data_IF_280625068251
#
_entry.id   IF_280625068251
#
_cell.length_a   1.000
_cell.length_b   1.000
_cell.length_c   1.000
_cell.angle_alpha   90.00
_cell.angle_beta   90.00
_cell.angle_gamma   90.00
#
_symmetry.space_group_name_H-M   'P 1'
#
loop_
_entity.id
_entity.type
_entity.pdbx_description
1 polymer ?
#
# COMPACT_ATOMS: atom_id res chain seq x y z
N UNK A 1 -3.32 -15.40 -6.35
CA UNK A 1 -1.74 -16.08 -6.06
C UNK A 1 -2.21 -17.45 -5.45
N UNK A 2 -1.01 -18.01 -5.76
CA UNK A 2 -0.62 -19.78 -5.41
C UNK A 2 -1.05 -19.79 -4.19
N UNK A 3 -1.23 -20.74 -3.44
CA UNK A 3 -2.28 -21.09 -2.29
C UNK A 3 -0.95 -20.93 -1.13
N UNK A 4 0.18 -20.81 -1.06
CA UNK A 4 1.08 -20.69 -0.17
C UNK A 4 1.83 -18.91 -0.35
N UNK A 5 1.35 -18.52 -1.27
CA UNK A 5 1.52 -16.72 -1.31
C UNK A 5 0.68 -16.22 -1.39
N UNK A 6 1.12 -15.09 -0.22
CA UNK A 6 0.10 -14.05 0.60
C UNK A 6 0.60 -12.35 0.15
N UNK A 7 0.04 -11.56 -0.51
CA UNK A 7 0.31 -10.47 -0.28
C UNK A 7 0.12 -9.27 1.26
N UNK A 8 1.29 -8.92 1.30
CA UNK A 8 1.26 -8.02 2.66
C UNK A 8 1.59 -6.33 2.60
N UNK A 9 0.96 -5.50 2.90
CA UNK A 9 1.05 -4.56 3.46
C UNK A 9 1.12 -3.46 4.61
N UNK A 10 1.86 -2.12 4.86
CA UNK A 10 1.74 -1.76 5.98
C UNK A 10 0.48 -0.21 5.28
N UNK A 11 -0.53 0.04 5.82
CA UNK A 11 -0.94 1.42 5.54
C UNK A 11 -0.86 2.16 6.26
N UNK A 12 -0.32 3.40 6.44
CA UNK A 12 0.04 4.13 7.16
C UNK A 12 -0.50 6.01 7.16
N UNK A 13 -0.07 6.67 7.78
CA UNK A 13 -0.43 8.41 7.37
C UNK A 13 0.68 8.90 6.55
N UNK A 14 0.05 9.32 5.10
CA UNK A 14 1.07 9.50 4.28
C UNK A 14 1.91 11.11 4.35
N UNK A 15 1.13 11.64 4.95
CA UNK A 15 2.18 12.96 5.79
C UNK A 15 3.30 12.64 6.44
N UNK A 16 3.43 11.57 7.68
CA UNK A 16 4.06 11.20 8.69
C UNK A 16 4.91 10.24 7.59
N UNK A 17 4.65 9.43 6.67
CA UNK A 17 5.13 8.40 6.00
C UNK A 17 6.36 9.29 5.31
N UNK A 18 5.98 10.18 4.43
CA UNK A 18 7.06 10.97 3.57
C UNK A 18 7.66 11.62 4.20
N UNK A 19 7.85 11.78 5.44
CA UNK A 19 8.54 12.39 6.35
C UNK A 19 9.60 11.61 6.62
N UNK A 20 9.26 10.32 6.63
CA UNK A 20 9.87 9.41 7.47
C UNK A 20 10.81 8.85 6.30
N UNK A 21 10.49 8.68 5.00
CA UNK A 21 10.89 8.16 4.08
C UNK A 21 12.09 8.72 3.64
N UNK A 22 12.49 9.84 3.78
CA UNK A 22 13.29 10.89 3.17
C UNK A 22 14.39 10.80 3.76
N UNK A 23 15.42 9.66 3.00
CA UNK A 23 16.70 9.11 3.25
C UNK A 23 16.73 7.45 3.78
N UNK A 24 15.62 6.35 3.63
CA UNK A 24 15.64 5.37 4.51
C UNK A 24 15.26 4.48 3.07
N UNK A 25 15.63 3.65 3.03
CA UNK A 25 15.57 2.28 1.70
C UNK A 25 14.06 2.09 2.24
N UNK A 26 13.22 1.93 1.36
CA UNK A 26 11.67 1.33 1.18
C UNK A 26 11.67 -0.13 1.76
N UNK A 27 12.49 -1.03 1.74
CA UNK A 27 12.73 -2.26 2.52
C UNK A 27 12.77 -2.53 4.18
N UNK A 28 13.85 -1.45 4.53
CA UNK A 28 14.22 -1.09 5.64
C UNK A 28 12.91 -0.81 6.46
N UNK A 29 12.34 0.70 5.84
CA UNK A 29 10.87 1.44 6.19
C UNK A 29 10.06 -0.20 6.42
N UNK A 30 9.50 -0.71 5.71
CA UNK A 30 8.44 -2.16 5.55
C UNK A 30 9.19 -2.55 6.64
N UNK A 31 10.03 -3.05 6.77
CA UNK A 31 10.72 -4.11 8.04
C UNK A 31 10.04 -3.80 9.34
N UNK A 32 10.32 -2.53 9.12
CA UNK A 32 10.48 -1.19 10.46
C UNK A 32 8.82 -1.63 11.10
N UNK A 33 7.73 -1.03 9.96
CA UNK A 33 6.80 -0.58 9.95
C UNK A 33 5.79 -2.37 10.25
N UNK A 34 6.32 -2.98 9.75
CA UNK A 34 5.77 -4.66 10.01
C UNK A 34 6.29 -5.56 11.63
N UNK A 35 6.97 -4.84 12.24
CA UNK A 35 8.09 -5.35 13.46
C UNK A 35 6.81 -5.09 14.37
N UNK A 36 6.56 -3.66 14.30
CA UNK A 36 5.19 -3.62 15.34
C UNK A 36 4.07 -3.96 15.35
N UNK A 37 3.95 -4.71 14.50
CA UNK A 37 2.52 -5.78 14.59
C UNK A 37 2.92 -7.31 14.86
N UNK A 38 2.74 -7.60 16.19
CA UNK A 38 3.38 -8.50 17.22
C UNK A 38 2.93 -9.57 16.38
N UNK A 39 1.65 -10.09 16.49
CA UNK A 39 0.85 -10.84 15.44
C UNK A 39 1.39 -11.15 14.20
N UNK A 40 0.93 -10.22 13.36
CA UNK A 40 1.38 -10.49 12.26
C UNK A 40 3.07 -10.87 11.39
N UNK A 41 3.58 -10.43 12.43
CA UNK A 41 5.03 -10.44 12.23
C UNK A 41 5.60 -11.56 12.70
N UNK A 42 4.93 -12.32 13.79
CA UNK A 42 4.82 -13.43 14.19
C UNK A 42 4.32 -14.75 13.01
N UNK A 43 3.54 -14.32 12.28
CA UNK A 43 3.00 -15.01 11.43
C UNK A 43 3.50 -15.38 10.18
N UNK A 44 4.43 -14.24 9.89
CA UNK A 44 5.17 -14.19 8.78
C UNK A 44 6.79 -14.39 9.36
N UNK A 45 6.85 -15.03 10.53
CA UNK A 45 8.17 -15.38 10.67
C UNK A 45 9.52 -16.37 10.12
N UNK A 46 8.16 -17.62 9.44
CA UNK A 46 8.59 -18.34 8.54
C UNK A 46 8.55 -18.48 6.85
N UNK A 47 8.04 -17.19 6.39
CA UNK A 47 7.83 -16.43 5.25
C UNK A 47 8.85 -16.20 4.41
N UNK A 48 8.57 -16.65 3.23
CA UNK A 48 9.98 -16.09 2.37
C UNK A 48 9.68 -14.88 1.66
N UNK A 49 9.73 -13.65 1.63
CA UNK A 49 9.84 -12.21 0.64
C UNK A 49 9.75 -12.78 -0.63
N UNK A 50 9.22 -12.99 -1.56
CA UNK A 50 9.04 -13.28 -3.21
C UNK A 50 8.84 -11.69 -3.68
N UNK A 51 8.61 -10.48 -3.29
CA UNK A 51 9.18 -9.43 -4.20
C UNK A 51 9.54 -8.15 -3.29
N UNK A 52 10.47 -7.32 -3.49
CA UNK A 52 10.45 -6.02 -2.43
C UNK A 52 9.16 -5.06 -2.57
N UNK A 53 8.91 -4.64 -1.83
CA UNK A 53 7.94 -3.69 -0.75
C UNK A 53 8.00 -2.71 -2.13
N UNK A 54 6.70 -2.28 -2.61
CA UNK A 54 6.42 -1.20 -3.31
C UNK A 54 5.26 0.36 -2.28
N UNK A 55 5.45 1.34 -2.88
CA UNK A 55 5.18 2.14 -1.89
C UNK A 55 3.67 2.64 -3.01
N UNK A 56 2.81 2.86 -2.12
CA UNK A 56 1.71 3.72 -3.07
C UNK A 56 1.04 4.55 -2.40
N UNK A 57 0.70 5.98 -3.54
CA UNK A 57 0.48 6.63 -2.34
C UNK A 57 -0.75 7.66 -3.11
N UNK A 58 -1.07 8.81 -2.02
CA UNK A 58 -1.77 9.94 -2.74
C UNK A 58 -3.88 8.62 -3.86
N UNK A 59 -3.46 8.14 -3.30
CA UNK A 59 -4.49 7.03 -3.99
C UNK A 59 -6.18 7.37 -3.15
N UNK A 60 -6.61 8.61 -2.30
CA UNK A 60 -7.88 8.62 -1.95
C UNK A 60 -7.82 9.98 -2.42
N UNK A 61 -8.85 9.80 -3.30
CA UNK A 61 -9.45 10.93 -4.37
C UNK A 61 -11.26 10.60 -4.91
N UNK A 62 -11.82 11.95 -5.13
CA UNK A 62 -12.90 11.53 -6.19
C UNK A 62 -12.91 12.39 -7.28
N UNK A 63 -13.48 11.96 -8.35
CA UNK A 63 -13.26 12.67 -9.82
C UNK A 63 -14.26 13.91 -9.65
N UNK A 64 -14.30 15.17 -10.03
CA UNK A 64 -14.98 16.42 -10.18
C UNK A 64 -15.96 15.86 -11.19
N UNK A 65 -16.39 15.36 -12.03
CA UNK A 65 -17.31 15.07 -12.74
C UNK A 65 -16.98 13.02 -13.50
N UNK A 66 -17.64 12.53 -13.27
CA UNK A 66 -18.14 11.35 -13.56
C UNK A 66 -18.63 10.75 -14.66
N UNK A 67 -19.37 11.70 -14.81
CA UNK A 67 -20.31 11.34 -16.38
C UNK A 67 -20.55 12.69 -17.14
N UNK A 68 -20.33 12.50 -18.37
CA UNK A 68 -20.82 13.71 -19.92
C UNK A 68 -21.18 12.88 -20.46
N UNK A 69 -21.21 13.83 -21.81
CA UNK A 69 -21.83 13.74 -23.18
C UNK A 69 -20.98 12.58 -23.64
N UNK A 70 -21.64 11.33 -24.06
CA UNK A 70 -20.48 10.43 -24.74
C UNK A 70 -19.64 9.71 -23.56
N UNK A 71 -19.53 9.82 -22.66
CA UNK A 71 -18.69 9.32 -21.30
C UNK A 71 -18.86 8.78 -20.06
N UNK A 72 -18.34 8.18 -19.19
CA UNK A 72 -18.43 7.98 -17.89
C UNK A 72 -17.17 7.18 -17.55
N UNK A 73 -16.78 7.61 -16.65
CA UNK A 73 -15.85 7.12 -15.38
C UNK A 73 -15.97 6.00 -14.38
N UNK A 74 -15.29 4.99 -14.64
CA UNK A 74 -15.39 4.09 -13.77
C UNK A 74 -14.66 2.85 -12.51
N UNK A 75 -14.49 2.64 -11.70
CA UNK A 75 -13.55 2.46 -10.80
C UNK A 75 -12.48 3.48 -11.07
N UNK A 76 -11.38 3.02 -10.12
CA UNK A 76 -10.24 3.67 -9.60
C UNK A 76 -10.39 5.44 -10.32
N UNK A 77 -10.69 5.33 -11.71
CA UNK A 77 -10.40 6.37 -12.68
C UNK A 77 -11.80 7.72 -11.90
N UNK A 78 -12.62 6.75 -11.85
CA UNK A 78 -13.90 7.94 -10.68
C UNK A 78 -13.40 8.08 -9.06
N UNK A 79 -13.39 7.18 -8.40
CA UNK A 79 -12.77 7.51 -7.14
C UNK A 79 -12.44 6.34 -6.57
N UNK A 80 -11.27 6.51 -5.28
CA UNK A 80 -10.56 5.54 -4.61
C UNK A 80 -10.49 6.11 -3.36
N UNK A 81 -11.34 5.02 -1.96
CA UNK A 81 -11.29 5.92 -0.50
C UNK A 81 -10.04 5.44 0.20
#
# INVERSE_FOLDING_TARGET
LPRDVMSVGVVIDAQWAGEQLAGQQTDEFYARQLSQTSRTAAMLSTAQMLEAPRIIRDWSYTSQRLVGDGYILVGDAACFI
#
